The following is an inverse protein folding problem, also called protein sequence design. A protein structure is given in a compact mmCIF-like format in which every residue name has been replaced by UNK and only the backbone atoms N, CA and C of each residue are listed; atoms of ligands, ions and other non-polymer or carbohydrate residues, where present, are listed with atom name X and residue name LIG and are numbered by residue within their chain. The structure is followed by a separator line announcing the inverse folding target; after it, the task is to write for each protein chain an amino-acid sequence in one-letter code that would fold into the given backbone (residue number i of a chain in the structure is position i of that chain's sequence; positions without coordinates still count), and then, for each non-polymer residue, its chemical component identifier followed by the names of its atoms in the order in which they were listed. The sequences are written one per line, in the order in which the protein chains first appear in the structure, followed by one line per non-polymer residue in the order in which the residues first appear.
data_IF_670967409519
#
_entry.id   IF_670967409519
#
_cell.length_a   1.000
_cell.length_b   1.000
_cell.length_c   1.000
_cell.angle_alpha   90.00
_cell.angle_beta   90.00
_cell.angle_gamma   90.00
#
_symmetry.space_group_name_H-M   'P 1'
#
loop_
_entity.id
_entity.type
_entity.pdbx_description
1 polymer ?
#
# COMPACT_ATOMS: atom_id res chain seq x y z
N UNK A 1 16.48 -14.81 12.89
CA UNK A 1 15.59 -13.68 11.95
C UNK A 1 16.22 -14.50 10.91
N UNK A 2 15.22 -14.78 9.83
CA UNK A 2 15.43 -15.34 8.30
C UNK A 2 15.77 -14.44 7.46
N UNK A 3 16.82 -13.99 7.14
CA UNK A 3 16.92 -13.18 6.01
C UNK A 3 16.10 -13.84 4.68
N UNK A 4 15.39 -12.76 3.90
CA UNK A 4 14.90 -12.94 2.73
C UNK A 4 15.65 -13.92 1.68
N UNK A 5 15.52 -14.68 1.17
CA UNK A 5 16.26 -15.10 -0.04
C UNK A 5 15.82 -13.40 -1.36
N UNK A 6 16.86 -13.46 -2.30
CA UNK A 6 16.40 -13.08 -3.32
C UNK A 6 15.40 -13.39 -4.59
N UNK A 7 15.18 -14.59 -4.63
CA UNK A 7 13.95 -14.92 -5.20
C UNK A 7 12.21 -14.85 -4.33
N UNK A 8 12.79 -14.67 -3.11
CA UNK A 8 11.37 -14.31 -2.28
C UNK A 8 10.88 -13.13 -2.64
N UNK A 9 11.98 -11.71 -2.70
CA UNK A 9 12.38 -10.28 -2.65
C UNK A 9 11.35 -10.22 -4.02
N UNK A 10 11.95 -10.60 -4.88
CA UNK A 10 11.53 -10.24 -6.72
C UNK A 10 9.78 -10.68 -6.39
N UNK A 11 9.87 -11.68 -5.95
CA UNK A 11 8.39 -12.75 -5.71
C UNK A 11 7.45 -11.20 -5.59
N UNK A 12 7.68 -11.06 -3.87
CA UNK A 12 6.70 -10.17 -3.54
C UNK A 12 6.15 -8.59 -4.22
N UNK A 13 7.89 -8.36 -4.58
CA UNK A 13 7.98 -6.53 -5.60
C UNK A 13 6.76 -7.10 -6.68
N UNK A 14 7.10 -8.31 -7.38
CA UNK A 14 6.11 -9.10 -8.90
C UNK A 14 4.85 -8.19 -8.27
N UNK A 15 3.80 -8.87 -7.07
CA UNK A 15 2.70 -8.78 -6.27
C UNK A 15 1.82 -7.62 -6.23
N UNK A 16 3.09 -6.99 -5.44
CA UNK A 16 3.05 -5.41 -4.77
C UNK A 16 2.39 -4.59 -6.13
N UNK A 17 3.80 -4.66 -7.53
CA UNK A 17 3.49 -4.21 -8.46
C UNK A 17 1.93 -4.29 -9.36
N UNK A 18 1.74 -5.06 -9.21
CA UNK A 18 0.15 -6.20 -10.07
C UNK A 18 -0.25 -5.40 -9.54
N UNK A 19 -0.84 -5.63 -7.98
CA UNK A 19 -2.19 -4.62 -7.18
C UNK A 19 -1.93 -2.95 -7.62
N UNK A 20 -0.45 -2.48 -7.43
CA UNK A 20 -0.33 -1.34 -7.77
C UNK A 20 -1.30 -1.20 -8.73
N UNK A 21 -1.03 -1.89 -10.22
CA UNK A 21 -1.67 -0.90 -11.53
C UNK A 21 -3.37 -1.76 -11.47
N UNK A 22 -3.40 -2.53 -10.63
CA UNK A 22 -5.07 -2.92 -10.53
C UNK A 22 -5.50 -1.64 -10.00
N UNK A 23 -5.04 -1.26 -8.68
CA UNK A 23 -5.83 -0.06 -7.86
C UNK A 23 -5.57 1.18 -9.07
N UNK A 24 -4.54 1.62 -10.10
CA UNK A 24 -4.37 2.44 -11.02
C UNK A 24 -6.01 2.42 -11.58
N UNK A 25 -6.37 1.20 -12.08
CA UNK A 25 -7.38 0.77 -12.98
C UNK A 25 -8.73 1.03 -11.88
N UNK A 26 -8.96 0.56 -10.86
CA UNK A 26 -10.18 0.94 -10.24
C UNK A 26 -10.12 1.86 -9.66
N UNK A 27 -9.09 3.14 -9.80
CA UNK A 27 -9.23 4.29 -8.91
C UNK A 27 -9.03 5.58 -10.09
N UNK A 28 -8.77 5.20 -10.95
CA UNK A 28 -8.33 6.24 -12.05
C UNK A 28 -7.18 7.40 -11.64
N UNK A 29 -6.35 6.68 -10.34
CA UNK A 29 -5.12 7.52 -10.11
C UNK A 29 -3.94 6.83 -10.99
N UNK A 30 -2.65 7.57 -10.64
CA UNK A 30 -1.69 7.21 -10.96
C UNK A 30 -0.43 6.61 -9.54
N UNK A 31 -0.29 5.46 -9.43
CA UNK A 31 0.93 5.18 -8.07
C UNK A 31 2.16 5.35 -9.02
N UNK A 32 2.86 5.92 -8.03
CA UNK A 32 4.05 6.17 -8.47
C UNK A 32 5.05 5.83 -7.23
N UNK A 33 6.03 4.48 -7.27
CA UNK A 33 6.75 3.62 -6.41
C UNK A 33 7.57 4.79 -5.79
N UNK A 34 8.09 5.07 -4.37
CA UNK A 34 8.96 5.56 -3.94
C UNK A 34 10.48 5.31 -3.92
N UNK A 35 11.32 6.14 -3.59
CA UNK A 35 12.77 5.02 -3.50
C UNK A 35 12.90 3.88 -2.70
N UNK A 36 13.56 2.78 -2.97
CA UNK A 36 13.89 1.82 -2.12
C UNK A 36 13.31 2.04 -0.33
N UNK A 37 14.11 3.23 0.02
CA UNK A 37 14.06 3.04 1.11
C UNK A 37 12.91 3.99 1.74
N UNK A 38 12.47 4.13 1.31
CA UNK A 38 10.81 4.75 1.86
C UNK A 38 10.09 3.64 2.66
N UNK A 39 9.45 4.27 3.99
CA UNK A 39 8.51 3.35 4.76
C UNK A 39 7.01 3.33 4.13
N UNK A 40 6.75 3.78 2.57
CA UNK A 40 5.38 3.88 2.26
C UNK A 40 5.68 3.49 0.72
N UNK A 41 4.40 2.12 0.03
CA UNK A 41 5.61 1.43 -1.15
C UNK A 41 5.31 2.39 -2.11
N UNK A 42 3.83 3.44 -2.38
CA UNK A 42 3.30 4.18 -3.16
C UNK A 42 3.15 5.55 -2.76
N UNK A 43 3.78 6.71 -3.79
CA UNK A 43 2.60 8.15 -3.49
C UNK A 43 1.25 7.96 -4.80
N UNK A 44 0.81 8.31 -4.44
CA UNK A 44 -0.72 8.10 -5.10
C UNK A 44 -0.98 9.87 -6.10
N UNK A 45 -0.77 9.75 -7.27
CA UNK A 45 -0.99 11.07 -7.83
C UNK A 45 -2.45 11.39 -8.69
N UNK A 46 -3.27 12.37 -8.60
CA UNK A 46 -4.41 12.55 -9.32
C UNK A 46 -3.70 12.88 -11.01
N UNK A 47 -4.84 13.13 -11.75
CA UNK A 47 -4.37 13.56 -12.85
C UNK A 47 -3.60 15.44 -13.60
N UNK A 48 -3.46 15.89 -12.82
CA UNK A 48 -2.76 16.92 -12.51
C UNK A 48 -1.49 16.75 -11.68
N UNK A 49 -0.72 16.19 -11.27
CA UNK A 49 0.41 15.67 -11.04
C UNK A 49 0.12 16.39 -9.50
N UNK A 50 -0.92 16.43 -8.80
CA UNK A 50 -0.79 16.41 -7.68
C UNK A 50 -0.78 15.48 -6.42
N UNK A 51 -0.34 15.33 -5.28
CA UNK A 51 0.35 14.60 -4.74
C UNK A 51 -1.17 14.38 -3.40
N UNK A 52 -1.76 13.30 -3.43
CA UNK A 52 -3.30 12.80 -3.16
C UNK A 52 -3.25 12.12 -1.91
N UNK A 53 -2.70 10.98 -1.59
CA UNK A 53 -2.50 9.61 -1.29
C UNK A 53 -1.53 9.34 -0.86
N UNK A 54 -1.05 8.81 -0.04
CA UNK A 54 -0.07 7.53 0.35
C UNK A 54 -0.76 6.20 -0.04
N UNK A 55 -0.24 5.22 -0.11
CA UNK A 55 -0.16 4.05 -0.32
C UNK A 55 0.43 3.12 0.18
N UNK A 56 0.05 2.01 1.25
CA UNK A 56 0.18 0.90 1.16
C UNK A 56 -0.07 -0.38 0.93
N UNK A 57 0.61 -1.32 0.53
CA UNK A 57 0.26 -2.66 -0.01
C UNK A 57 0.57 -3.89 1.06
N UNK A 58 -0.35 -4.56 1.22
CA UNK A 58 -0.19 -5.89 1.77
C UNK A 58 -0.89 -6.86 1.20
N UNK A 59 -0.27 -8.07 0.52
CA UNK A 59 -0.34 -9.04 -0.09
C UNK A 59 -0.53 -10.44 0.68
N UNK A 60 -2.04 -10.81 1.28
CA UNK A 60 -2.33 -11.59 1.77
C UNK A 60 -3.06 -13.22 1.55
N UNK A 61 -3.10 -13.08 0.15
CA UNK A 61 -3.77 -13.75 -0.97
C UNK A 61 -3.63 -15.41 -0.99
N UNK A 62 -2.41 -15.47 -0.78
CA UNK A 62 -1.68 -16.96 -0.10
C UNK A 62 -1.69 -17.73 1.20
N UNK A 63 -2.30 -16.68 1.96
CA UNK A 63 -2.86 -17.54 3.19
C UNK A 63 -4.49 -17.90 2.89
N UNK A 64 -4.69 -18.64 3.97
CA UNK A 64 -6.63 -19.16 3.88
C UNK A 64 -7.35 -18.29 4.21
N UNK A 65 -6.66 -16.72 4.62
CA UNK A 65 -7.48 -15.92 5.13
C UNK A 65 -8.47 -15.15 4.21
N UNK A 66 -9.33 -14.74 4.70
CA UNK A 66 -10.35 -13.94 3.62
C UNK A 66 -10.76 -12.63 4.33
N UNK A 67 -11.39 -11.86 3.74
CA UNK A 67 -11.47 -10.10 4.54
C UNK A 67 -12.59 -10.58 5.53
N UNK A 68 -13.99 -11.53 4.96
CA UNK A 68 -14.98 -11.52 5.60
C UNK A 68 -14.27 -12.20 7.35
N UNK A 69 -13.38 -13.10 7.40
CA UNK A 69 -13.04 -13.87 8.29
C UNK A 69 -11.90 -13.19 8.87
N UNK A 70 -11.10 -12.09 8.66
CA UNK A 70 -10.31 -11.38 9.04
C UNK A 70 -10.96 -9.94 10.45
N UNK A 71 -10.22 -10.01 11.42
CA UNK A 71 -10.66 -9.22 12.15
C UNK A 71 -9.48 -7.58 12.03
N UNK A 72 -10.21 -6.77 12.19
CA UNK A 72 -9.75 -5.30 12.15
C UNK A 72 -8.57 -5.06 12.86
N UNK A 73 -7.85 -5.50 13.40
CA UNK A 73 -6.59 -5.54 14.21
C UNK A 73 -5.90 -6.37 13.40
N UNK A 74 -6.07 -7.40 12.71
CA UNK A 74 -4.91 -8.23 11.27
C UNK A 74 -4.80 -7.45 10.42
N UNK A 75 -5.32 -5.79 10.07
CA UNK A 75 -4.65 -4.61 8.99
C UNK A 75 -3.42 -4.19 10.13
N UNK A 76 -2.62 -4.42 10.91
CA UNK A 76 -1.17 -4.12 11.34
C UNK A 76 -0.29 -2.89 10.13
N UNK A 77 -0.39 -2.17 10.44
CA UNK A 77 0.20 -0.48 10.29
C UNK A 77 1.13 -0.57 11.39
N UNK A 78 2.76 -0.70 11.15
CA UNK A 78 3.63 -0.08 12.33
C UNK A 78 3.66 1.58 12.54
N UNK A 79 4.01 1.78 13.36
CA UNK A 79 3.13 3.06 14.29
C UNK A 79 4.43 4.00 13.45
N UNK A 80 5.81 3.97 12.94
CA UNK A 80 6.45 4.38 12.29
C UNK A 80 6.12 4.75 11.24
N UNK A 81 5.12 4.34 10.24
CA UNK A 81 4.25 4.23 8.98
C UNK A 81 3.16 5.46 9.23
N UNK A 82 2.61 5.61 10.38
CA UNK A 82 1.50 6.51 10.80
C UNK A 82 2.80 7.95 11.07
N UNK A 83 3.25 7.63 11.52
CA UNK A 83 4.44 9.00 11.95
C UNK A 83 4.62 9.18 10.59
N UNK A 84 5.04 8.38 9.92
CA UNK A 84 5.62 9.13 8.62
C UNK A 84 4.80 9.64 7.86
N UNK A 85 3.19 9.18 8.07
CA UNK A 85 2.31 9.61 6.92
C UNK A 85 1.77 11.02 7.69
N UNK A 86 1.85 10.84 9.00
CA UNK A 86 1.41 12.30 9.37
C UNK A 86 2.40 13.75 9.15
N UNK A 87 3.62 13.68 9.75
CA UNK A 87 4.98 14.64 8.57
C UNK A 87 4.76 14.76 7.37
N UNK A 88 4.13 13.53 6.65
CA UNK A 88 3.77 13.54 4.90
C UNK A 88 2.76 15.13 5.27
N UNK A 89 1.49 15.03 5.91
CA UNK A 89 0.62 16.16 5.85
C UNK A 89 1.12 17.16 6.21
N UNK A 90 1.99 17.35 6.40
CA UNK A 90 2.83 18.95 7.23
C UNK A 90 3.03 19.16 5.87
N UNK A 91 3.89 18.61 5.42
CA UNK A 91 4.82 18.49 4.11
C UNK A 91 4.25 19.07 2.84
N UNK A 92 3.00 17.95 2.20
CA UNK A 92 2.71 18.21 1.50
C UNK A 92 1.25 18.52 1.09
N UNK A 93 0.73 19.73 0.74
CA UNK A 93 0.05 20.55 0.75
C UNK A 93 -1.42 20.00 0.32
N UNK A 94 -1.62 19.29 -0.52
CA UNK A 94 -2.66 18.47 -1.10
C UNK A 94 -2.87 17.08 -1.23
N UNK A 95 -1.59 16.68 -0.18
CA UNK A 95 -1.61 15.10 0.26
C UNK A 95 -3.19 15.19 1.65
N UNK A 96 -4.34 14.23 1.42
CA UNK A 96 -5.42 14.34 2.00
C UNK A 96 -5.43 12.53 2.77
N UNK A 97 -4.94 11.86 2.21
CA UNK A 97 -5.42 10.11 2.50
C UNK A 97 -4.41 9.40 2.58
N UNK A 98 -4.39 8.34 3.40
CA UNK A 98 -3.48 6.98 3.54
C UNK A 98 -4.22 6.34 3.02
N UNK A 99 -4.03 5.15 1.95
CA UNK A 99 -4.30 4.37 1.38
C UNK A 99 -3.61 2.88 2.12
N UNK A 100 -4.41 1.78 2.47
CA UNK A 100 -4.38 0.77 2.79
C UNK A 100 -4.97 -0.33 1.77
N UNK A 101 -3.96 -0.41 0.90
CA UNK A 101 -4.30 -2.11 -0.06
C UNK A 101 -4.46 -3.08 0.26
N UNK A 102 -5.22 -4.02 0.51
CA UNK A 102 -4.82 -5.43 1.20
C UNK A 102 -5.33 -6.52 0.58
N UNK A 103 -4.79 -7.23 -0.51
CA UNK A 103 -5.27 -8.22 -1.51
C UNK A 103 -5.08 -9.43 -0.67
N UNK A 104 -6.49 -10.16 0.44
CA UNK A 104 -6.80 -11.28 0.72
C UNK A 104 -7.54 -12.66 -0.49
N UNK A 105 -7.48 -13.40 0.18
CA UNK A 105 -7.95 -14.47 -0.54
C UNK A 105 -9.38 -14.47 -1.93
N UNK A 106 -10.23 -13.98 -1.45
CA UNK A 106 -11.54 -13.17 -1.76
C UNK A 106 -11.48 -11.83 -2.30
N UNK A 107 -10.03 -11.53 -2.56
CA UNK A 107 -10.54 -9.82 -3.37
C UNK A 107 -9.56 -9.22 -2.59
N UNK A 108 -9.05 -8.09 -3.72
CA UNK A 108 -8.46 -6.98 -3.33
C UNK A 108 -9.65 -5.75 -2.40
N UNK A 109 -8.89 -5.17 -1.54
CA UNK A 109 -9.42 -4.26 -0.35
C UNK A 109 -8.84 -3.47 -0.56
N UNK A 110 -9.22 -1.84 -0.24
CA UNK A 110 -8.86 -0.54 -0.10
C UNK A 110 -9.26 0.11 1.17
N UNK A 111 -8.82 0.46 2.20
CA UNK A 111 -9.23 1.03 2.96
C UNK A 111 -8.42 2.51 3.40
N UNK A 112 -9.17 3.94 3.20
CA UNK A 112 -8.99 5.10 3.36
C UNK A 112 -8.45 5.88 4.58
N UNK A 113 -7.91 6.18 5.13
CA UNK A 113 -7.40 7.14 5.95
C UNK A 113 -7.58 8.67 5.75
#
# INVERSE_FOLDING_TARGET
MRVPTQEYLEKYKTEEERIGRELEQLTEMHLYKDVPTSDIDYFVMNDFANLIALCEIKCRSKGEKNFTSTKFDEWIIPKRKWTYVEECYTTYPTLKEFWVAVEWADGLFLATF
#
